data_IF_635931133157
#
_entry.id   IF_635931133157
#
_cell.length_a   1.000
_cell.length_b   1.000
_cell.length_c   1.000
_cell.angle_alpha   90.00
_cell.angle_beta   90.00
_cell.angle_gamma   90.00
#
_symmetry.space_group_name_H-M   'P 1'
#
loop_
_entity.id
_entity.type
_entity.pdbx_description
1 polymer ?
#
# COMPACT_ATOMS: atom_id res chain seq x y z
N UNK A 1 -16.68 -6.63 19.48
CA UNK A 1 -16.17 -8.03 19.02
C UNK A 1 -15.73 -8.46 17.58
N UNK A 2 -15.48 -9.43 17.42
CA UNK A 2 -15.40 -9.80 16.19
C UNK A 2 -16.72 -10.30 15.31
N UNK A 3 -17.10 -10.03 14.04
CA UNK A 3 -18.30 -10.42 13.68
C UNK A 3 -18.52 -11.87 13.84
N UNK A 4 -19.80 -12.73 13.82
CA UNK A 4 -20.04 -13.81 14.00
C UNK A 4 -19.70 -14.43 12.42
N UNK A 5 -19.39 -15.68 12.04
CA UNK A 5 -19.56 -16.26 10.57
C UNK A 5 -20.58 -15.79 9.73
N UNK A 6 -20.25 -15.17 8.79
CA UNK A 6 -21.49 -15.18 7.74
C UNK A 6 -22.78 -15.61 7.99
N UNK A 7 -22.58 -17.23 7.46
CA UNK A 7 -23.39 -18.15 7.40
C UNK A 7 -24.19 -18.08 8.62
N UNK A 8 -23.28 -17.93 9.76
CA UNK A 8 -23.96 -18.29 11.21
C UNK A 8 -25.09 -16.64 11.75
N UNK A 9 -24.42 -15.29 11.24
CA UNK A 9 -25.40 -14.51 11.02
C UNK A 9 -26.75 -14.40 10.00
N UNK A 10 -26.63 -14.90 9.18
CA UNK A 10 -27.55 -15.44 7.86
C UNK A 10 -28.45 -16.42 8.88
N UNK A 11 -28.30 -17.71 9.04
CA UNK A 11 -29.41 -18.50 10.23
C UNK A 11 -29.94 -18.23 11.32
N UNK A 12 -29.35 -17.02 11.55
CA UNK A 12 -29.51 -16.68 13.58
C UNK A 12 -29.18 -17.63 14.34
N UNK A 13 -27.90 -18.03 13.94
CA UNK A 13 -27.34 -18.91 15.45
C UNK A 13 -26.23 -18.36 16.38
N UNK A 14 -27.31 -18.59 17.46
CA UNK A 14 -26.49 -18.02 18.74
C UNK A 14 -25.38 -19.11 18.79
N UNK A 15 -24.06 -18.00 19.04
CA UNK A 15 -22.85 -18.29 18.96
C UNK A 15 -22.53 -17.70 20.40
N UNK A 16 -21.87 -18.84 21.36
CA UNK A 16 -21.37 -18.83 22.44
C UNK A 16 -20.45 -17.42 22.63
N UNK A 17 -20.64 -16.43 23.59
CA UNK A 17 -19.54 -15.16 23.82
C UNK A 17 -18.46 -15.25 24.45
N UNK A 18 -18.01 -16.74 24.88
CA UNK A 18 -16.51 -17.19 25.85
C UNK A 18 -15.46 -16.83 24.93
N UNK A 19 -15.45 -17.26 23.85
CA UNK A 19 -14.23 -17.51 22.69
C UNK A 19 -14.11 -17.16 21.75
N UNK A 20 -15.03 -15.83 21.56
CA UNK A 20 -15.18 -14.30 20.37
C UNK A 20 -13.96 -13.87 20.90
N UNK A 21 -13.05 -13.38 19.98
CA UNK A 21 -11.93 -12.53 19.59
C UNK A 21 -12.34 -11.55 19.38
N UNK A 22 -11.98 -10.25 20.36
CA UNK A 22 -11.99 -8.68 20.18
C UNK A 22 -10.96 -8.34 19.21
N UNK A 23 -11.38 -7.17 18.95
CA UNK A 23 -10.51 -6.56 18.34
C UNK A 23 -8.88 -6.54 18.80
N UNK A 24 -8.98 -6.00 20.07
CA UNK A 24 -7.99 -5.79 20.97
C UNK A 24 -7.17 -7.45 21.52
N UNK A 25 -7.79 -8.52 21.14
CA UNK A 25 -7.51 -9.95 21.45
C UNK A 25 -6.01 -9.92 21.29
N UNK A 26 -5.61 -10.00 22.27
CA UNK A 26 -4.03 -10.68 21.92
C UNK A 26 -3.86 -11.67 20.96
N UNK A 27 -2.90 -11.89 19.35
CA UNK A 27 -2.83 -12.25 18.81
C UNK A 27 -4.36 -12.58 17.53
N UNK A 28 -5.18 -11.52 17.71
CA UNK A 28 -6.38 -11.47 16.86
C UNK A 28 -5.71 -11.62 14.99
N UNK A 29 -4.73 -10.94 14.73
CA UNK A 29 -4.04 -10.87 13.74
C UNK A 29 -3.25 -12.01 13.04
N UNK A 30 -2.72 -13.16 14.02
CA UNK A 30 -2.01 -13.97 14.03
C UNK A 30 -2.78 -15.66 14.31
N UNK A 31 -4.06 -15.93 15.18
CA UNK A 31 -4.42 -16.63 15.13
C UNK A 31 -5.70 -16.44 14.58
N UNK A 32 -6.29 -17.13 13.88
CA UNK A 32 -7.59 -17.76 13.77
C UNK A 32 -8.59 -19.33 14.28
N UNK A 33 -9.46 -18.89 15.35
CA UNK A 33 -9.71 -19.82 15.51
C UNK A 33 -10.55 -20.50 14.51
N UNK A 34 -11.25 -21.97 14.20
CA UNK A 34 -11.59 -22.11 13.29
C UNK A 34 -12.87 -21.81 13.21
N UNK A 35 -13.36 -22.27 14.77
CA UNK A 35 -14.93 -22.23 14.80
C UNK A 35 -15.34 -20.83 14.57
N UNK A 36 -14.93 -19.64 14.50
CA UNK A 36 -15.37 -18.01 13.87
C UNK A 36 -14.09 -17.68 13.00
N UNK A 37 -14.05 -18.41 12.54
CA UNK A 37 -12.86 -17.58 10.98
C UNK A 37 -13.58 -18.33 9.94
N UNK A 38 -14.17 -17.31 9.00
CA UNK A 38 -14.34 -17.26 7.68
C UNK A 38 -13.46 -16.07 6.79
N UNK A 39 -14.15 -16.23 5.32
CA UNK A 39 -13.64 -15.09 4.97
C UNK A 39 -13.93 -13.47 4.93
N UNK A 40 -15.16 -13.29 5.83
CA UNK A 40 -15.42 -11.88 6.23
C UNK A 40 -15.14 -11.52 7.76
N UNK A 41 -14.65 -12.23 8.33
CA UNK A 41 -13.86 -11.85 9.69
C UNK A 41 -12.46 -11.88 9.59
N UNK A 42 -11.47 -12.57 8.43
CA UNK A 42 -10.24 -11.87 7.67
C UNK A 42 -10.70 -11.24 7.15
N UNK A 43 -11.19 -9.95 6.10
CA UNK A 43 -11.61 -9.38 5.35
C UNK A 43 -11.16 -7.97 6.71
N UNK A 44 -12.07 -7.99 7.73
CA UNK A 44 -11.78 -7.47 9.05
C UNK A 44 -10.93 -7.23 9.90
N UNK A 45 -10.49 -8.58 9.55
CA UNK A 45 -8.70 -8.45 10.41
C UNK A 45 -7.60 -7.66 9.35
N UNK A 46 -7.75 -7.87 7.83
CA UNK A 46 -7.25 -7.43 7.41
C UNK A 46 -7.86 -5.46 7.33
N UNK A 47 -8.73 -5.42 6.85
CA UNK A 47 -8.76 -3.55 6.69
C UNK A 47 -8.75 -3.10 8.43
N UNK A 48 -8.54 -4.16 9.40
CA UNK A 48 -8.36 -3.21 11.01
C UNK A 48 -6.92 -3.15 10.48
N UNK A 49 -6.25 -3.83 10.19
CA UNK A 49 -4.62 -3.85 10.43
C UNK A 49 -4.23 -3.07 9.19
N UNK A 50 -4.62 -2.43 7.99
CA UNK A 50 -4.59 -1.15 6.98
C UNK A 50 -4.49 0.38 7.91
N UNK A 51 -5.90 -0.18 8.44
CA UNK A 51 -6.33 1.33 9.60
C UNK A 51 -5.10 1.39 10.34
N UNK A 52 -4.67 0.36 11.33
CA UNK A 52 -3.09 1.00 12.25
C UNK A 52 -1.94 0.94 11.44
N UNK A 53 -1.92 0.93 10.29
CA UNK A 53 -0.91 1.09 9.55
C UNK A 53 -1.14 3.12 8.59
N UNK A 54 -2.35 3.16 8.21
CA UNK A 54 -2.70 4.63 7.86
C UNK A 54 -2.81 5.44 9.59
N UNK A 55 -2.78 5.03 10.52
CA UNK A 55 -3.07 5.38 11.72
C UNK A 55 -1.33 6.31 12.44
N UNK A 56 -0.52 4.55 12.06
CA UNK A 56 0.91 4.90 12.51
C UNK A 56 1.36 6.25 11.32
N UNK A 57 1.26 6.11 9.79
CA UNK A 57 2.01 7.29 9.13
C UNK A 57 1.24 8.07 8.88
N UNK A 58 -0.04 8.59 9.62
CA UNK A 58 -0.68 9.84 9.71
C UNK A 58 -0.35 10.52 10.86
N UNK A 59 -0.07 9.62 11.98
CA UNK A 59 0.94 10.53 13.21
C UNK A 59 2.47 10.73 12.97
N UNK A 60 3.07 9.80 12.49
CA UNK A 60 4.45 9.86 12.17
C UNK A 60 4.73 11.27 10.73
N UNK A 61 3.53 11.73 10.42
CA UNK A 61 3.47 12.91 9.42
C UNK A 61 3.01 13.92 10.65
N UNK A 62 2.60 14.36 11.18
CA UNK A 62 1.91 14.99 12.12
C UNK A 62 3.07 15.53 12.85
N UNK A 63 3.28 14.50 13.55
CA UNK A 63 4.85 14.91 14.92
C UNK A 63 5.83 15.44 14.37
N UNK A 64 6.08 14.71 12.97
CA UNK A 64 7.63 14.95 12.62
C UNK A 64 7.88 15.98 11.34
N UNK A 65 6.85 15.99 10.99
CA UNK A 65 6.87 17.09 9.61
C UNK A 65 6.36 18.99 10.10
N UNK A 66 4.94 18.71 10.74
CA UNK A 66 4.90 19.53 11.49
C UNK A 66 5.66 20.27 12.88
N UNK A 67 6.12 19.32 13.61
CA UNK A 67 6.97 20.48 14.32
C UNK A 67 8.17 20.45 13.98
N UNK A 68 9.02 20.01 12.84
CA UNK A 68 10.34 20.33 12.29
C UNK A 68 9.78 21.77 11.00
N UNK A 69 8.72 22.06 10.37
CA UNK A 69 8.12 22.99 10.16
C UNK A 69 7.97 24.24 11.15
N UNK A 70 7.83 23.81 12.34
CA UNK A 70 7.72 24.69 12.84
C UNK A 70 9.14 25.61 13.46
N UNK A 71 9.87 24.38 13.97
CA UNK A 71 10.83 24.52 14.53
C UNK A 71 12.22 25.57 13.37
N UNK A 72 11.92 25.49 12.31
CA UNK A 72 12.69 26.05 11.10
C UNK A 72 11.83 27.51 10.57
N UNK A 73 11.26 27.84 11.41
CA UNK A 73 9.73 28.79 11.19
C UNK A 73 10.03 29.64 12.56
N UNK A 74 10.62 28.83 14.02
CA UNK A 74 10.57 29.74 14.92
C UNK A 74 11.86 30.37 14.81
N UNK A 75 12.91 30.48 13.86
CA UNK A 75 13.86 31.22 13.37
C UNK A 75 14.13 32.59 13.06
N UNK A 76 12.26 33.24 12.97
CA UNK A 76 12.03 34.46 11.97
C UNK A 76 11.21 34.98 13.39
N UNK A 77 12.16 36.20 14.11
CA UNK A 77 11.75 36.48 15.37
C UNK A 77 10.83 37.95 14.72
N UNK A 78 9.75 37.59 14.90
CA UNK A 78 8.50 38.61 14.93
C UNK A 78 7.24 38.19 13.84
N UNK A 79 6.58 37.17 14.56
CA UNK A 79 5.09 36.93 14.57
C UNK A 79 4.82 36.20 15.43
N UNK A 80 4.18 36.59 16.48
CA UNK A 80 3.47 36.26 17.72
C UNK A 80 2.04 35.93 17.92
N UNK A 81 1.44 35.28 16.87
CA UNK A 81 -0.19 34.84 17.08
C UNK A 81 -0.34 33.59 17.90
N UNK A 82 -0.48 34.61 19.59
CA UNK A 82 -1.34 33.32 20.47
C UNK A 82 -2.27 32.60 20.14
N UNK A 83 -2.08 31.26 19.99
CA UNK A 83 -2.87 30.16 19.69
C UNK A 83 -2.68 28.87 20.67
N UNK A 84 -3.70 28.87 21.57
CA UNK A 84 -3.12 27.78 22.58
C UNK A 84 -2.81 26.64 21.95
N UNK A 85 -1.63 26.44 21.96
CA UNK A 85 -1.44 24.38 21.62
C UNK A 85 -1.65 24.11 23.35
N UNK A 86 -2.13 22.55 22.88
CA UNK A 86 -2.01 21.62 24.21
C UNK A 86 -0.42 21.34 24.31
N UNK A 87 -0.41 21.80 26.06
CA UNK A 87 0.77 21.65 26.54
C UNK A 87 1.31 19.58 26.64
N UNK A 88 1.98 19.38 25.51
CA UNK A 88 2.30 18.31 25.85
C UNK A 88 4.27 18.23 26.02
N UNK A 89 4.36 17.00 26.81
CA UNK A 89 5.80 17.45 27.56
C UNK A 89 7.09 17.06 26.62
N UNK A 90 8.45 18.33 26.98
CA UNK A 90 9.73 17.96 27.10
C UNK A 90 9.50 17.05 25.85
N UNK A 91 10.08 17.21 24.99
CA UNK A 91 11.65 16.92 24.27
C UNK A 91 12.45 18.23 23.51
N UNK A 92 13.10 18.71 24.19
CA UNK A 92 14.04 20.27 24.02
C UNK A 92 15.34 18.95 23.82
N UNK A 93 16.06 19.99 22.69
CA UNK A 93 17.67 19.94 21.57
C UNK A 93 17.60 18.44 21.04
N UNK A 94 18.18 18.78 19.80
CA UNK A 94 18.19 17.88 18.63
C UNK A 94 17.37 17.40 17.88
N UNK A 95 16.69 18.16 17.01
CA UNK A 95 16.22 17.28 16.14
C UNK A 95 16.52 16.12 15.18
N UNK A 96 17.09 15.49 15.75
CA UNK A 96 17.46 14.36 14.73
C UNK A 96 16.73 13.82 14.33
N UNK A 97 16.66 13.89 12.69
CA UNK A 97 15.71 13.24 12.21
C UNK A 97 15.25 11.83 12.53
N UNK A 98 14.31 11.34 12.92
CA UNK A 98 14.27 9.89 13.20
C UNK A 98 13.46 9.84 11.99
N UNK A 99 14.32 8.38 11.47
CA UNK A 99 13.91 7.38 10.44
C UNK A 99 12.75 6.17 10.86
N UNK A 100 11.64 6.78 10.48
CA UNK A 100 10.55 6.03 11.42
C UNK A 100 10.77 4.37 11.09
N UNK A 101 11.25 4.01 10.03
CA UNK A 101 11.89 2.38 9.89
C UNK A 101 12.54 1.87 11.01
N UNK A 102 13.25 2.93 11.84
CA UNK A 102 13.96 2.20 13.10
C UNK A 102 13.18 2.32 14.43
N UNK A 103 12.06 2.71 14.12
CA UNK A 103 10.54 2.66 15.59
C UNK A 103 10.46 1.39 15.53
N UNK A 104 10.02 1.21 16.72
CA UNK A 104 9.72 -0.41 17.61
C UNK A 104 8.15 -0.71 16.85
N UNK A 105 7.60 0.36 16.80
CA UNK A 105 5.96 0.37 16.26
C UNK A 105 6.14 0.16 14.67
N UNK A 106 7.02 1.27 13.68
CA UNK A 106 7.31 0.52 12.71
C UNK A 106 7.44 -1.55 12.02
N UNK A 107 8.13 -1.92 13.10
CA UNK A 107 8.99 -2.91 12.71
C UNK A 107 7.91 -3.90 13.35
N UNK A 108 6.92 -3.45 14.26
CA UNK A 108 6.14 -4.35 15.01
C UNK A 108 4.85 -4.70 14.02
N UNK A 109 4.55 -3.21 13.26
CA UNK A 109 3.62 -3.85 11.79
C UNK A 109 3.66 -3.99 10.85
N UNK A 110 4.89 -4.26 10.23
CA UNK A 110 5.47 -4.93 9.37
C UNK A 110 5.76 -6.43 9.39
N UNK A 111 6.24 -6.77 10.58
CA UNK A 111 6.37 -7.79 11.56
C UNK A 111 4.71 -8.55 11.48
N UNK A 112 3.76 -7.67 12.15
CA UNK A 112 2.49 -8.10 12.17
C UNK A 112 1.84 -8.39 10.25
N UNK A 113 2.41 -7.84 10.04
CA UNK A 113 1.89 -8.13 7.99
C UNK A 113 1.63 -9.28 7.67
N UNK A 114 3.31 -9.53 7.88
CA UNK A 114 3.73 -10.62 7.74
C UNK A 114 3.34 -12.12 8.17
N UNK A 115 2.86 -11.89 9.42
CA UNK A 115 2.60 -13.03 10.39
C UNK A 115 1.27 -13.22 9.68
N UNK A 116 0.10 -11.83 9.72
CA UNK A 116 -1.17 -11.77 9.14
C UNK A 116 -1.20 -13.06 8.11
N UNK A 117 -0.45 -12.99 6.81
CA UNK A 117 -0.48 -13.65 5.49
C UNK A 117 -0.01 -14.71 5.28
N UNK A 118 0.97 -14.93 6.56
CA UNK A 118 1.22 -16.34 6.69
C UNK A 118 0.56 -17.21 7.49
N UNK A 119 -0.30 -17.04 8.40
CA UNK A 119 -1.50 -17.49 9.17
C UNK A 119 -2.91 -17.59 8.64
N UNK A 120 -3.06 -17.07 7.66
CA UNK A 120 -4.04 -17.35 6.71
C UNK A 120 -4.43 -18.79 7.05
N UNK A 121 -5.29 -19.14 7.60
CA UNK A 121 -6.14 -20.98 7.54
C UNK A 121 -5.83 -21.44 6.28
N UNK A 122 -5.72 -22.78 6.01
CA UNK A 122 -5.85 -23.55 4.77
C UNK A 122 -6.62 -23.47 3.72
N UNK A 123 -7.88 -23.74 4.40
CA UNK A 123 -8.97 -23.37 3.89
C UNK A 123 -9.39 -22.24 3.41
N UNK A 124 -8.78 -20.99 3.70
CA UNK A 124 -8.48 -19.58 3.19
C UNK A 124 -7.73 -19.59 2.23
N UNK A 125 -6.70 -19.99 2.13
CA UNK A 125 -5.29 -19.55 1.26
C UNK A 125 -5.25 -19.28 0.04
N UNK A 126 -6.12 -19.92 -0.79
CA UNK A 126 -7.08 -18.87 -2.06
C UNK A 126 -8.34 -18.88 -2.44
N UNK A 127 -8.46 -17.40 -2.77
CA UNK A 127 -9.67 -16.47 -2.81
C UNK A 127 -10.64 -16.92 -4.19
N UNK A 128 -9.24 -18.23 -5.07
CA UNK A 128 -9.93 -19.21 -6.25
C UNK A 128 -10.46 -20.40 -5.74
N UNK A 129 -12.15 -21.14 -5.63
CA UNK A 129 -11.69 -22.55 -5.72
C UNK A 129 -11.63 -23.23 -6.89
N UNK A 130 -10.60 -23.83 -7.74
CA UNK A 130 -10.28 -24.25 -8.68
C UNK A 130 -11.59 -25.71 -9.08
N UNK A 131 -11.45 -26.12 -7.74
CA UNK A 131 -12.35 -27.51 -7.29
C UNK A 131 -14.00 -27.32 -7.66
N UNK A 132 -14.75 -26.19 -7.36
CA UNK A 132 -15.64 -25.83 -7.64
C UNK A 132 -16.25 -24.86 -9.06
N UNK A 133 -15.22 -25.17 -10.11
CA UNK A 133 -15.20 -24.41 -11.22
C UNK A 133 -14.71 -23.05 -11.27
N UNK A 134 -13.61 -22.60 -10.63
CA UNK A 134 -12.99 -21.50 -10.15
C UNK A 134 -13.94 -20.84 -9.92
N UNK A 135 -14.99 -20.69 -9.05
CA UNK A 135 -15.37 -19.79 -8.26
C UNK A 135 -14.54 -18.62 -7.38
N UNK A 136 -14.60 -17.67 -7.71
CA UNK A 136 -14.16 -16.30 -6.73
C UNK A 136 -14.78 -15.42 -5.63
N UNK A 137 -14.19 -15.95 -3.95
CA UNK A 137 -14.83 -15.04 -3.21
C UNK A 137 -14.45 -14.16 -3.26
N UNK A 138 -15.29 -12.38 -3.66
CA UNK A 138 -14.69 -11.31 -3.49
C UNK A 138 -14.06 -10.94 -2.14
N UNK A 139 -15.12 -11.61 -1.03
CA UNK A 139 -14.76 -10.81 0.35
C UNK A 139 -13.13 -11.79 0.54
N UNK A 140 -13.03 -12.79 0.49
CA UNK A 140 -11.92 -13.58 0.51
C UNK A 140 -10.61 -12.94 -0.33
N UNK A 141 -10.61 -12.50 -1.25
CA UNK A 141 -10.13 -11.48 -2.57
C UNK A 141 -9.85 -10.61 -1.82
N UNK A 142 -10.62 -10.04 -1.01
CA UNK A 142 -9.94 -8.45 -0.69
C UNK A 142 -9.34 -8.75 1.08
N UNK A 143 -9.77 -9.96 1.89
CA UNK A 143 -9.07 -10.28 2.85
C UNK A 143 -7.07 -10.43 2.97
N UNK A 144 -7.16 -10.81 1.24
CA UNK A 144 -5.66 -11.58 0.34
C UNK A 144 -5.33 -10.33 0.25
N UNK A 145 -5.72 -9.20 -0.49
CA UNK A 145 -5.25 -7.63 -0.94
C UNK A 145 -5.19 -6.71 0.22
N UNK A 146 -5.55 -6.27 0.93
CA UNK A 146 -5.41 -5.41 2.23
C UNK A 146 -3.94 -5.38 2.69
N UNK A 147 -3.57 -6.32 3.32
CA UNK A 147 -2.58 -6.72 3.68
C UNK A 147 -1.36 -6.18 2.77
N UNK A 148 -1.42 -6.34 1.33
CA UNK A 148 -0.58 -5.79 0.73
C UNK A 148 -0.68 -4.40 0.56
N UNK A 149 -2.16 -4.04 0.35
CA UNK A 149 -2.23 -2.39 0.50
C UNK A 149 -1.64 -1.60 1.63
N UNK A 150 -1.65 -2.61 3.23
CA UNK A 150 -0.78 -2.12 4.18
C UNK A 150 0.30 -2.24 3.97
N UNK A 151 1.47 -3.16 3.18
CA UNK A 151 2.68 -2.89 2.91
C UNK A 151 3.30 -1.83 2.35
N UNK A 152 2.28 -1.48 1.35
CA UNK A 152 2.15 -1.01 0.48
C UNK A 152 2.58 0.66 1.18
N UNK A 153 1.31 0.85 2.24
CA UNK A 153 0.95 2.08 2.68
C UNK A 153 1.90 2.38 4.10
N UNK A 154 2.93 1.53 4.58
CA UNK A 154 3.56 1.29 5.50
C UNK A 154 5.02 1.99 4.48
N UNK A 155 5.45 1.61 3.87
CA UNK A 155 6.93 1.61 3.29
C UNK A 155 6.86 2.52 2.22
N UNK A 156 5.99 3.37 1.68
CA UNK A 156 5.72 3.78 0.62
C UNK A 156 6.51 5.46 0.57
N UNK A 157 6.37 5.91 2.10
CA UNK A 157 6.81 7.57 2.40
C UNK A 157 8.57 7.29 2.44
N UNK A 158 9.10 5.97 2.46
CA UNK A 158 10.47 5.54 3.15
C UNK A 158 11.04 5.22 2.24
N UNK A 159 10.37 4.61 0.48
CA UNK A 159 11.17 3.94 -0.42
C UNK A 159 11.83 4.70 -1.08
N UNK A 160 13.45 4.56 -1.18
CA UNK A 160 13.97 5.09 -2.45
C UNK A 160 14.30 3.68 -3.45
N UNK A 161 13.24 3.91 -4.55
CA UNK A 161 13.62 3.06 -5.76
C UNK A 161 14.50 3.28 -6.38
N UNK A 162 15.38 4.10 -6.21
CA UNK A 162 16.60 4.07 -7.39
C UNK A 162 17.80 3.32 -6.39
N UNK A 163 17.76 2.99 -5.31
CA UNK A 163 18.61 2.09 -4.49
C UNK A 163 18.65 0.75 -4.64
N UNK A 164 19.27 0.32 -5.31
CA UNK A 164 18.71 -1.24 -5.04
C UNK A 164 19.33 -2.43 -3.73
N UNK A 165 19.37 -1.64 -2.51
CA UNK A 165 19.50 -2.22 -1.61
C UNK A 165 18.62 -1.82 -0.52
N UNK A 166 17.23 -0.94 -1.11
CA UNK A 166 16.49 -0.36 -0.05
C UNK A 166 15.03 -1.59 0.11
N UNK A 167 15.48 -1.50 1.64
CA UNK A 167 14.74 -2.52 1.91
C UNK A 167 12.94 -2.27 1.79
N UNK A 168 12.74 -1.06 1.73
CA UNK A 168 11.51 -0.76 1.83
C UNK A 168 10.98 -0.52 0.08
N UNK A 169 11.80 -0.19 -0.43
CA UNK A 169 11.32 -0.32 -2.30
C UNK A 169 11.21 -2.14 -2.09
N UNK A 170 12.27 -3.11 -1.80
CA UNK A 170 11.82 -4.42 -1.76
C UNK A 170 10.44 -4.53 -1.46
N UNK A 171 10.18 -3.82 -0.27
CA UNK A 171 8.74 -4.35 0.16
C UNK A 171 7.61 -4.04 -0.91
N UNK A 172 7.54 -2.85 -1.43
CA UNK A 172 7.07 -1.83 -1.88
C UNK A 172 6.93 -3.32 -3.56
N UNK A 173 7.94 -3.19 -4.26
CA UNK A 173 7.81 -4.60 -5.33
C UNK A 173 6.98 -5.50 -5.14
N UNK A 174 7.61 -6.17 -3.91
CA UNK A 174 7.17 -7.20 -3.87
C UNK A 174 5.57 -7.79 -3.24
N UNK A 175 5.10 -6.89 -2.47
CA UNK A 175 3.59 -6.42 -2.37
C UNK A 175 2.82 -6.10 -3.82
N UNK A 176 3.19 -4.97 -4.24
CA UNK A 176 2.44 -4.39 -5.96
C UNK A 176 2.50 -5.78 -6.34
N UNK A 177 3.70 -6.57 -6.47
CA UNK A 177 3.17 -8.32 -7.50
C UNK A 177 2.65 -9.18 -7.03
N UNK A 178 2.53 -9.26 -5.33
CA UNK A 178 1.42 -10.05 -5.12
C UNK A 178 -0.18 -9.35 -5.42
N UNK A 179 -0.06 -8.07 -5.48
CA UNK A 179 -1.53 -7.72 -5.91
C UNK A 179 -1.53 -8.25 -7.51
N UNK A 180 -0.50 -7.97 -8.00
CA UNK A 180 -0.87 -8.69 -9.69
C UNK A 180 -1.35 -9.88 -10.11
N UNK A 181 -0.60 -10.50 -9.30
CA UNK A 181 -0.90 -12.07 -9.43
C UNK A 181 -2.09 -12.13 -8.35
N UNK A 182 -2.67 -11.84 -7.98
CA UNK A 182 -4.49 -11.67 -7.31
C UNK A 182 -4.94 -11.33 -8.57
N UNK A 183 -4.93 -9.79 -9.02
CA UNK A 183 -5.24 -9.91 -10.74
C UNK A 183 -5.55 -11.01 -11.73
N UNK A 184 -4.22 -11.36 -11.80
CA UNK A 184 -3.99 -12.75 -12.33
C UNK A 184 -5.15 -13.98 -12.04
N UNK A 185 -5.15 -13.93 -10.65
CA UNK A 185 -6.50 -14.67 -10.56
C UNK A 185 -7.57 -14.64 -10.92
N UNK A 186 -7.99 -13.34 -10.73
CA UNK A 186 -9.47 -12.84 -11.33
C UNK A 186 -9.89 -12.92 -13.02
N UNK A 187 -7.86 -12.43 -13.76
CA UNK A 187 -8.09 -13.15 -15.07
C UNK A 187 -8.13 -14.54 -15.08
N UNK A 188 -8.42 -15.16 -14.68
CA UNK A 188 -8.34 -16.55 -14.69
C UNK A 188 -9.36 -17.08 -14.59
N UNK A 189 -11.05 -16.67 -14.34
CA UNK A 189 -11.95 -16.46 -13.74
C UNK A 189 -13.17 -16.13 -15.10
N UNK A 190 -14.08 -16.52 -14.91
CA UNK A 190 -15.37 -15.87 -15.35
C UNK A 190 -15.87 -14.72 -14.75
N UNK A 191 -15.08 -14.26 -13.58
CA UNK A 191 -15.67 -13.43 -12.47
C UNK A 191 -16.00 -12.15 -12.94
N UNK A 192 -17.38 -11.47 -12.68
CA UNK A 192 -17.01 -10.10 -13.35
C UNK A 192 -16.49 -8.82 -12.77
N UNK A 193 -15.08 -8.59 -12.39
CA UNK A 193 -15.14 -6.85 -11.70
C UNK A 193 -15.76 -6.30 -11.40
N UNK A 194 -17.14 -6.07 -11.75
CA UNK A 194 -17.78 -5.16 -11.03
C UNK A 194 -18.99 -5.57 -9.60
N UNK A 195 -18.76 -6.92 -9.45
CA UNK A 195 -19.38 -7.18 -8.03
C UNK A 195 -17.41 -6.72 -6.85
N UNK A 196 -16.81 -6.67 -7.28
CA UNK A 196 -15.69 -6.67 -6.23
C UNK A 196 -16.06 -5.39 -5.01
N UNK A 197 -15.55 -5.39 -4.29
CA UNK A 197 -15.34 -3.78 -3.54
C UNK A 197 -14.78 -3.13 -4.20
N UNK A 198 -15.03 -1.22 -3.83
CA UNK A 198 -14.19 -0.83 -4.44
C UNK A 198 -13.18 -0.56 -4.54
N UNK A 199 -12.51 -0.54 -2.64
CA UNK A 199 -11.30 -0.80 -2.59
C UNK A 199 -10.34 -1.75 -3.53
N UNK A 200 -10.60 -2.55 -4.12
CA UNK A 200 -10.39 -3.40 -5.01
C UNK A 200 -9.45 -2.65 -5.87
N UNK A 201 -10.08 -1.85 -6.42
CA UNK A 201 -9.69 -0.91 -7.62
C UNK A 201 -8.47 0.20 -7.03
N UNK A 202 -8.44 0.58 -6.02
CA UNK A 202 -7.65 1.28 -5.08
C UNK A 202 -6.23 0.91 -4.91
N UNK A 203 -6.38 -0.63 -4.65
CA UNK A 203 -5.65 -1.32 -4.37
C UNK A 203 -4.81 -1.70 -6.00
N UNK A 204 -5.29 -1.23 -6.67
CA UNK A 204 -4.97 -2.08 -8.18
C UNK A 204 -4.30 -1.12 -8.69
N UNK A 205 -4.87 0.52 -8.15
CA UNK A 205 -4.14 1.42 -8.23
C UNK A 205 -3.20 1.75 -7.58
N UNK A 206 -2.58 1.57 -6.49
CA UNK A 206 -1.60 1.61 -5.85
C UNK A 206 -0.04 0.78 -5.91
N UNK A 207 -0.33 -0.15 -6.59
CA UNK A 207 0.16 -1.40 -7.17
C UNK A 207 0.80 -0.55 -8.62
N UNK A 208 -0.02 -0.52 -9.39
CA UNK A 208 0.16 0.88 -10.68
C UNK A 208 1.12 1.92 -10.22
N UNK A 209 1.06 2.48 -9.00
CA UNK A 209 1.97 3.74 -9.00
C UNK A 209 2.81 3.00 -8.75
N UNK A 210 3.27 2.37 -8.16
CA UNK A 210 4.61 1.15 -7.41
C UNK A 210 5.15 1.20 -8.31
N UNK A 211 4.92 0.12 -9.63
CA UNK A 211 5.44 0.01 -10.71
C UNK A 211 5.71 1.05 -11.53
N UNK A 212 5.14 1.89 -11.74
CA UNK A 212 5.26 3.45 -12.53
C UNK A 212 6.78 3.81 -11.81
N UNK A 213 7.01 4.13 -10.68
CA UNK A 213 8.21 4.50 -9.33
C UNK A 213 9.22 3.53 -9.77
N UNK A 214 9.26 1.90 -9.77
CA UNK A 214 10.23 1.49 -10.17
C UNK A 214 10.42 1.39 -11.79
N UNK A 215 9.61 1.63 -12.85
CA UNK A 215 9.88 1.67 -14.55
C UNK A 215 10.50 2.76 -13.97
N UNK A 216 10.07 4.25 -13.80
CA UNK A 216 11.32 5.04 -13.99
C UNK A 216 12.65 5.04 -13.32
N UNK A 217 12.73 3.89 -12.33
CA UNK A 217 14.04 3.82 -12.17
C UNK A 217 14.96 2.73 -12.56
N UNK A 218 14.18 1.73 -13.36
CA UNK A 218 15.04 0.89 -14.39
C UNK A 218 15.38 1.55 -15.68
N UNK A 219 14.37 2.59 -16.15
CA UNK A 219 14.56 3.52 -17.21
C UNK A 219 15.52 4.02 -17.03
N UNK A 220 15.98 4.61 -15.88
CA UNK A 220 16.92 5.33 -15.61
C UNK A 220 19.01 4.90 -15.73
N UNK A 221 18.50 3.62 -15.39
CA UNK A 221 19.46 2.46 -15.42
C UNK A 221 19.64 1.75 -16.65
N UNK A 222 19.44 1.67 -17.30
CA UNK A 222 19.01 1.41 -18.73
C UNK A 222 18.65 -0.32 -18.73
N UNK A 223 18.19 -0.90 -17.40
CA UNK A 223 17.49 -1.66 -17.53
C UNK A 223 16.37 -2.62 -18.48
N UNK A 224 16.77 -2.39 -19.66
CA UNK A 224 15.51 -3.06 -20.89
C UNK A 224 15.21 -4.22 -20.40
N UNK A 225 15.50 -5.07 -20.27
CA UNK A 225 14.80 -6.16 -19.49
C UNK A 225 13.76 -5.98 -18.43
N UNK A 226 14.46 -5.52 -17.09
CA UNK A 226 13.27 -5.12 -16.16
C UNK A 226 12.12 -4.13 -16.58
N UNK A 227 12.50 -3.58 -17.27
CA UNK A 227 11.17 -2.26 -18.30
C UNK A 227 10.63 -3.20 -19.08
N UNK A 228 10.86 -4.63 -20.28
CA UNK A 228 9.82 -5.02 -20.89
C UNK A 228 8.75 -5.81 -19.63
N UNK A 229 9.54 -6.10 -18.60
CA UNK A 229 8.51 -6.57 -17.30
C UNK A 229 7.23 -5.59 -16.85
N UNK A 230 8.35 -5.05 -16.36
CA UNK A 230 7.82 -4.20 -15.42
C UNK A 230 6.29 -3.10 -16.64
N UNK A 231 6.72 -2.80 -17.54
CA UNK A 231 5.87 -2.29 -18.61
C UNK A 231 4.26 -3.55 -18.87
N UNK A 232 4.84 -4.85 -19.17
CA UNK A 232 3.75 -5.76 -19.43
C UNK A 232 2.76 -6.10 -17.80
N UNK A 233 3.45 -5.84 -16.67
CA UNK A 233 2.68 -5.94 -15.19
C UNK A 233 1.61 -4.28 -15.24
N UNK A 234 2.72 -3.31 -15.49
CA UNK A 234 1.46 -2.29 -15.67
C UNK A 234 0.44 -2.16 -16.56
N UNK A 235 0.83 -2.90 -18.03
CA UNK A 235 -0.41 -3.23 -19.16
C UNK A 235 -1.48 -3.58 -18.16
N UNK A 236 -1.25 -5.11 -17.77
CA UNK A 236 -2.15 -5.54 -16.97
C UNK A 236 -2.99 -4.54 -15.81
N UNK A 237 -2.71 -3.83 -14.92
CA UNK A 237 -2.96 -2.83 -14.14
C UNK A 237 -3.87 -1.78 -14.75
N UNK A 238 -3.53 -1.71 -16.08
CA UNK A 238 -4.29 -0.58 -16.77
C UNK A 238 -5.53 -1.34 -17.46
N UNK A 239 -4.99 -2.54 -17.66
CA UNK A 239 -6.74 -2.93 -18.54
C UNK A 239 -7.68 -3.65 -17.45
N UNK A 240 -6.93 -3.87 -16.18
CA UNK A 240 -8.09 -4.06 -14.90
C UNK A 240 -8.96 -2.86 -14.68
N UNK A 241 -7.98 -1.45 -14.48
CA UNK A 241 -8.65 -0.39 -13.90
C UNK A 241 -9.59 0.40 -14.78
N UNK A 242 -9.02 0.14 -16.51
CA UNK A 242 -10.18 0.11 -17.65
C UNK A 242 -11.14 -0.23 -17.44
N UNK A 243 -11.48 -1.46 -17.46
CA UNK A 243 -12.53 -2.65 -17.72
C UNK A 243 -13.73 -2.20 -16.61
N UNK A 244 -12.74 -1.44 -15.13
CA UNK A 244 -13.55 -1.31 -13.91
C UNK A 244 -14.18 0.28 -14.16
N UNK A 245 -13.63 1.08 -14.90
CA UNK A 245 -13.71 2.47 -15.16
C UNK A 245 -14.94 2.65 -16.21
N UNK A 246 -14.62 2.34 -17.21
CA UNK A 246 -15.83 1.97 -18.59
C UNK A 246 -16.80 1.56 -17.71
N UNK A 247 -17.49 1.37 -16.47
CA UNK A 247 -18.60 1.25 -15.65
C UNK A 247 -18.97 1.72 -14.41
N UNK A 248 -17.76 2.03 -13.73
CA UNK A 248 -17.99 2.86 -12.68
C UNK A 248 -17.05 4.09 -12.54
N UNK A 249 -17.42 5.14 -11.85
CA UNK A 249 -16.67 6.54 -11.57
C UNK A 249 -15.74 6.16 -10.80
N UNK A 250 -15.33 5.70 -9.68
CA UNK A 250 -13.94 5.40 -9.46
C UNK A 250 -13.08 4.49 -9.89
N UNK A 251 -13.74 3.82 -10.77
CA UNK A 251 -12.46 3.01 -11.57
C UNK A 251 -12.10 4.21 -12.78
N UNK A 252 -12.76 4.98 -13.24
CA UNK A 252 -12.69 5.86 -14.20
C UNK A 252 -11.96 7.17 -13.39
N UNK A 253 -11.69 7.63 -12.32
CA UNK A 253 -10.77 8.26 -11.51
C UNK A 253 -9.35 7.62 -11.44
N UNK A 254 -9.54 6.28 -10.97
CA UNK A 254 -8.38 5.70 -10.61
C UNK A 254 -7.19 5.58 -11.37
N UNK A 255 -8.25 4.93 -13.07
CA UNK A 255 -7.12 4.80 -14.46
C UNK A 255 -7.37 6.74 -14.86
N UNK A 256 -7.67 7.75 -14.61
CA UNK A 256 -7.28 9.24 -15.23
C UNK A 256 -6.01 9.13 -14.30
N UNK A 257 -6.33 9.20 -12.94
CA UNK A 257 -4.81 9.48 -11.44
C UNK A 257 -3.89 8.54 -12.30
N UNK A 258 -3.53 7.32 -12.36
CA UNK A 258 -2.94 6.45 -12.81
C UNK A 258 -1.65 6.66 -14.34
N UNK A 259 -2.64 7.00 -14.99
CA UNK A 259 -2.10 7.81 -16.76
C UNK A 259 -1.76 9.32 -16.13
N UNK A 260 -1.97 10.19 -15.21
CA UNK A 260 -1.90 11.40 -14.97
C UNK A 260 -0.28 11.20 -14.02
N UNK A 261 -0.23 10.22 -13.25
CA UNK A 261 1.19 9.96 -12.53
C UNK A 261 2.33 9.27 -13.77
N UNK A 262 1.58 8.35 -14.08
CA UNK A 262 2.70 7.62 -15.36
C UNK A 262 3.24 8.86 -16.41
N UNK A 263 2.84 10.07 -17.00
CA UNK A 263 2.88 10.87 -17.53
C UNK A 263 4.08 12.00 -17.20
N UNK A 264 3.59 12.25 -15.50
CA UNK A 264 4.15 13.13 -14.74
C UNK A 264 5.60 12.29 -14.39
N UNK A 265 5.85 10.85 -13.97
CA UNK A 265 6.66 10.38 -13.69
C UNK A 265 7.80 10.04 -14.49
N UNK A 266 7.32 10.23 -16.32
CA UNK A 266 8.48 9.41 -17.04
C UNK A 266 8.66 11.25 -17.77
N UNK A 267 7.92 12.06 -17.71
CA UNK A 267 8.61 13.11 -18.34
C UNK A 267 9.13 14.10 -17.35
N UNK A 268 9.01 13.68 -16.10
CA UNK A 268 9.97 14.57 -15.09
C UNK A 268 11.75 13.70 -15.37
N UNK A 269 11.60 12.66 -15.93
CA UNK A 269 13.21 11.50 -15.91
C UNK A 269 13.46 12.76 -17.78
N UNK A 270 12.47 12.56 -18.62
CA UNK A 270 12.74 13.64 -19.80
C UNK A 270 13.48 15.08 -19.27
N UNK A 271 13.21 15.36 -18.69
CA UNK A 271 13.33 16.97 -18.47
C UNK A 271 14.83 17.15 -17.58
N UNK A 272 14.60 16.22 -16.61
CA UNK A 272 16.51 16.16 -16.22
C UNK A 272 17.51 15.43 -17.04
N UNK A 273 17.14 14.67 -17.75
CA UNK A 273 17.51 14.13 -19.31
C UNK A 273 18.44 15.51 -19.69
N UNK A 274 17.42 16.05 -20.39
CA UNK A 274 17.26 17.51 -21.15
C UNK A 274 18.72 18.52 -20.54
N UNK A 275 18.48 18.26 -19.19
CA UNK A 275 19.16 19.56 -18.76
C UNK A 275 20.66 19.03 -18.49
N UNK A 276 20.95 17.37 -18.20
CA UNK A 276 22.19 16.89 -17.68
C UNK A 276 22.44 17.16 -19.21
N UNK A 277 22.29 16.76 -20.60
CA UNK A 277 23.02 16.85 -21.59
C UNK A 277 23.25 18.19 -21.74
N UNK A 278 22.46 19.64 -21.75
CA UNK A 278 22.92 20.60 -21.99
C UNK A 278 23.61 20.96 -20.91
N UNK A 279 23.76 20.21 -19.95
CA UNK A 279 25.36 20.98 -18.99
C UNK A 279 26.32 20.35 -19.40
N UNK A 280 26.57 19.08 -20.06
CA UNK A 280 27.85 18.91 -20.41
C UNK A 280 28.48 19.34 -22.06
N UNK A 281 27.32 19.81 -22.64
CA UNK A 281 27.47 20.40 -24.20
C UNK A 281 28.14 21.96 -23.29
N UNK A 282 27.77 22.07 -22.22
CA UNK A 282 27.99 23.67 -21.81
C UNK A 282 29.76 23.50 -21.28
N UNK A 283 30.44 22.85 -21.49
CA UNK A 283 31.78 22.36 -21.18
C UNK A 283 32.73 22.05 -22.27
N UNK A 284 33.05 23.11 -22.78
CA UNK A 284 33.42 23.86 -23.96
C UNK A 284 35.18 23.95 -23.17
N UNK A 285 36.25 23.62 -23.52
CA UNK A 285 37.60 23.53 -22.99
C UNK A 285 37.93 25.29 -23.37
N UNK A 286 38.23 25.97 -22.66
CA UNK A 286 38.64 27.35 -22.71
C UNK A 286 39.79 27.78 -24.13
N UNK A 287 39.69 28.19 -24.90
CA UNK A 287 40.43 28.41 -26.05
C UNK A 287 42.03 29.36 -25.51
N UNK A 288 42.88 27.92 -25.96
CA UNK A 288 44.21 28.17 -25.56
C UNK A 288 45.17 28.92 -26.78
#
# INVERSE_FOLDING_TARGET
MMPCRKNDFEFGVLLPSQDRQRLFSQGVFTTHPPLTTDAFALYIKAASLLGRVKTFNGQFRYWYTDVVDSALSASDPGLTYNQERPKSPRLVNEVTKIDPRNTEEFKSLDALITAFIANIPREFKDPVDLATGSKLDPTLYMAHMLPHMATITLHDPHANVFSTRDYSAGKLLSAARAILELIYKICSTSFDPLYLDHASSTGWFIAGVVLIRFLRARTAQRDEAEIARLTQELGTVRFMLSNLGNRTGVGLRQIKLLEMVYKLEMDSHSALKYLETTAQDANWPPES
#
